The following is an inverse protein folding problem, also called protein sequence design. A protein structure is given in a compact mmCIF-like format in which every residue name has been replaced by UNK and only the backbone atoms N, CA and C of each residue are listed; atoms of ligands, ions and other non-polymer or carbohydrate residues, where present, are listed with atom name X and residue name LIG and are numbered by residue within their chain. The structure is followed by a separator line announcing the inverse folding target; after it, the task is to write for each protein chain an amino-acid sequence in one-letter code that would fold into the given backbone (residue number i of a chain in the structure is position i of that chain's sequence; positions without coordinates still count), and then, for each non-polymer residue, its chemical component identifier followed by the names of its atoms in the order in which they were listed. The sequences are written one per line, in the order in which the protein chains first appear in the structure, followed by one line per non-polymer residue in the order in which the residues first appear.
data_IF_476804159534
#
_entry.id   IF_476804159534
#
_cell.length_a   1.000
_cell.length_b   1.000
_cell.length_c   1.000
_cell.angle_alpha   90.00
_cell.angle_beta   90.00
_cell.angle_gamma   90.00
#
_symmetry.space_group_name_H-M   'P 1'
#
loop_
_entity.id
_entity.type
_entity.pdbx_description
1 polymer ?
#
# COMPACT_ATOMS: atom_id res chain seq x y z
N UNK A 1 24.37 2.41 24.54
CA UNK A 1 23.56 2.79 23.83
C UNK A 1 23.99 2.26 22.41
N UNK A 2 23.08 1.69 21.76
CA UNK A 2 23.63 1.54 20.33
C UNK A 2 23.62 2.38 19.52
N UNK A 3 24.88 2.87 19.19
CA UNK A 3 24.71 3.77 17.86
C UNK A 3 23.45 3.50 16.75
N UNK A 4 22.18 4.11 16.77
CA UNK A 4 21.81 4.31 15.40
C UNK A 4 22.49 4.71 14.46
N UNK A 5 22.98 4.43 13.38
CA UNK A 5 23.56 4.67 12.00
C UNK A 5 22.40 5.18 11.14
N UNK A 6 22.74 6.30 11.10
CA UNK A 6 21.92 7.95 10.55
C UNK A 6 21.69 7.01 8.51
N UNK A 7 22.52 6.68 8.38
CA UNK A 7 22.50 5.72 7.22
C UNK A 7 21.54 4.66 7.07
N UNK A 8 21.23 3.32 7.99
CA UNK A 8 20.43 2.68 7.68
C UNK A 8 18.44 3.05 7.86
N UNK A 9 18.39 4.32 8.94
CA UNK A 9 17.26 4.97 9.12
C UNK A 9 16.95 5.40 7.40
N UNK A 10 17.87 6.40 6.95
CA UNK A 10 17.36 7.06 5.28
C UNK A 10 17.19 5.70 4.59
N UNK A 11 17.93 4.43 4.71
CA UNK A 11 17.38 3.26 3.50
C UNK A 11 16.46 2.79 3.90
N UNK A 12 15.98 2.88 5.12
CA UNK A 12 14.40 2.09 5.55
C UNK A 12 13.43 3.10 4.87
N UNK A 13 13.78 4.38 5.34
CA UNK A 13 12.55 5.34 4.48
C UNK A 13 12.47 5.20 3.37
N UNK A 14 13.49 5.04 2.63
CA UNK A 14 13.73 5.25 1.26
C UNK A 14 12.89 3.90 0.70
N UNK A 15 13.38 2.46 1.29
CA UNK A 15 12.54 1.47 1.19
C UNK A 15 10.96 1.63 1.19
N UNK A 16 10.99 1.87 2.03
CA UNK A 16 9.22 2.11 2.53
C UNK A 16 8.06 3.50 1.79
N UNK A 17 9.02 4.13 1.05
CA UNK A 17 7.96 5.01 0.19
C UNK A 17 8.21 4.56 -1.20
N UNK A 18 9.67 3.97 -1.43
CA UNK A 18 9.43 2.74 -2.52
C UNK A 18 8.11 1.74 -2.53
N UNK A 19 7.93 1.19 -1.48
CA UNK A 19 6.81 0.13 -0.89
C UNK A 19 5.32 0.88 -1.06
N UNK A 20 5.25 1.67 -0.60
CA UNK A 20 3.78 2.58 -0.07
C UNK A 20 3.70 3.15 -1.40
N UNK A 21 4.51 3.83 -2.74
CA UNK A 21 4.41 4.06 -3.78
C UNK A 21 3.84 2.73 -4.65
N UNK A 22 4.11 1.54 -5.07
CA UNK A 22 3.83 0.56 -5.33
C UNK A 22 2.44 -0.04 -4.96
N UNK A 23 2.32 0.42 -3.39
CA UNK A 23 1.05 -0.29 -2.93
C UNK A 23 -0.03 0.58 -3.65
N UNK A 24 0.39 2.25 -3.86
CA UNK A 24 -0.56 3.26 -4.50
C UNK A 24 -1.31 2.07 -5.76
N UNK A 25 -0.24 2.21 -6.36
CA UNK A 25 -0.02 1.90 -7.81
C UNK A 25 -1.29 0.88 -7.67
N UNK A 26 -0.99 -0.25 -7.01
CA UNK A 26 -1.81 -1.27 -6.96
C UNK A 26 -3.43 -0.94 -6.81
N UNK A 27 -3.59 0.05 -5.64
CA UNK A 27 -4.70 0.56 -4.82
C UNK A 27 -5.66 0.95 -6.50
N UNK A 28 -4.84 1.52 -6.80
CA UNK A 28 -5.16 2.57 -8.08
C UNK A 28 -6.08 1.36 -8.98
N UNK A 29 -4.97 0.37 -9.50
CA UNK A 29 -5.15 -0.29 -10.48
C UNK A 29 -6.50 -1.16 -10.04
N UNK A 30 -6.56 -1.64 -9.18
CA UNK A 30 -7.48 -2.29 -8.03
C UNK A 30 -8.93 -1.61 -8.12
N UNK A 31 -8.95 -0.47 -7.37
CA UNK A 31 -10.36 0.59 -7.57
C UNK A 31 -10.47 0.83 -9.27
N UNK A 32 -9.76 0.42 -10.18
CA UNK A 32 -10.01 0.46 -11.67
C UNK A 32 -11.02 -0.29 -12.13
N UNK A 33 -10.62 -1.60 -11.27
CA UNK A 33 -11.41 -3.30 -11.49
C UNK A 33 -12.53 -3.16 -10.65
N UNK A 34 -12.73 -2.47 -9.66
CA UNK A 34 -14.02 -2.22 -8.85
C UNK A 34 -15.33 -1.88 -9.72
N UNK A 35 -15.24 -1.51 -10.62
CA UNK A 35 -16.12 -0.87 -11.94
C UNK A 35 -16.63 -2.10 -12.38
N UNK A 36 -15.83 -3.00 -12.56
CA UNK A 36 -16.18 -4.21 -12.94
C UNK A 36 -17.57 -5.12 -12.34
N UNK A 37 -17.50 -4.62 -11.20
CA UNK A 37 -18.83 -5.09 -10.29
C UNK A 37 -19.97 -4.27 -10.64
N UNK A 38 -20.53 -3.20 -11.41
CA UNK A 38 -20.74 -2.09 -12.05
C UNK A 38 -21.62 -2.65 -13.66
N UNK A 39 -20.37 -3.30 -13.61
CA UNK A 39 -20.89 -3.78 -15.50
C UNK A 39 -21.00 -5.62 -15.25
N UNK A 40 -21.47 -6.41 -13.41
CA UNK A 40 -21.65 -7.45 -13.58
C UNK A 40 -20.74 -8.55 -13.38
N UNK A 41 -19.70 -8.26 -13.53
CA UNK A 41 -18.43 -8.83 -13.44
C UNK A 41 -18.04 -9.32 -12.00
N UNK A 42 -18.58 -10.21 -11.44
CA UNK A 42 -18.77 -9.91 -9.75
C UNK A 42 -17.07 -10.67 -9.45
N UNK A 43 -16.82 -11.68 -10.15
CA UNK A 43 -15.37 -12.08 -9.40
C UNK A 43 -14.07 -11.02 -9.50
N UNK A 44 -14.17 -10.28 -10.67
CA UNK A 44 -12.85 -9.56 -11.21
C UNK A 44 -13.33 -8.34 -10.39
N UNK A 45 -14.27 -7.75 -10.48
CA UNK A 45 -15.06 -6.92 -9.52
C UNK A 45 -14.68 -6.72 -7.41
N UNK A 46 -14.88 -7.92 -7.30
CA UNK A 46 -14.76 -8.61 -5.97
C UNK A 46 -13.10 -8.45 -5.91
N UNK A 47 -12.48 -8.87 -6.99
CA UNK A 47 -11.21 -9.09 -6.93
C UNK A 47 -10.20 -7.91 -6.54
N UNK A 48 -10.87 -6.75 -7.61
CA UNK A 48 -10.48 -5.41 -7.58
C UNK A 48 -10.70 -4.67 -6.15
N UNK A 49 -11.56 -4.68 -5.80
CA UNK A 49 -12.01 -4.26 -4.24
C UNK A 49 -11.32 -4.71 -3.49
N UNK A 50 -11.23 -6.30 -3.13
CA UNK A 50 -9.85 -6.71 -2.17
C UNK A 50 -8.65 -6.00 -2.34
N UNK A 51 -8.07 -5.87 -3.37
CA UNK A 51 -6.92 -5.66 -3.93
C UNK A 51 -7.19 -4.00 -2.90
N UNK A 52 -7.69 -2.63 -3.59
CA UNK A 52 -7.76 -1.52 -3.50
C UNK A 52 -8.04 -1.37 -1.41
N UNK A 53 -8.82 -2.29 -0.81
CA UNK A 53 -8.98 -1.96 0.58
C UNK A 53 -8.02 -2.76 1.11
N UNK A 54 -6.97 -3.87 1.03
CA UNK A 54 -6.09 -4.32 1.28
C UNK A 54 -4.57 -3.61 1.11
N UNK A 55 -4.37 -3.25 -0.42
CA UNK A 55 -3.28 -2.27 -0.73
C UNK A 55 -3.59 -0.81 0.31
N UNK A 56 -4.75 0.01 0.35
CA UNK A 56 -5.09 0.91 1.22
C UNK A 56 -5.01 0.91 2.72
N UNK A 57 -5.23 -0.42 3.66
CA UNK A 57 -4.94 -1.14 4.92
C UNK A 57 -3.30 -1.15 4.99
N UNK A 58 -2.77 -1.65 4.23
CA UNK A 58 -1.42 -1.53 4.23
C UNK A 58 -0.51 0.10 4.04
N UNK A 59 -0.87 0.92 3.36
CA UNK A 59 -0.37 2.30 3.20
C UNK A 59 -0.29 2.48 4.46
N UNK A 60 -1.86 2.33 5.12
CA UNK A 60 -2.07 3.13 6.46
C UNK A 60 -1.26 2.49 7.43
N UNK A 61 -0.99 0.82 7.35
CA UNK A 61 0.39 0.43 8.42
C UNK A 61 1.64 0.96 8.54
N UNK A 62 1.93 1.42 7.28
CA UNK A 62 3.47 1.86 6.54
C UNK A 62 3.18 3.43 7.23
N UNK A 63 2.21 4.22 7.28
CA UNK A 63 2.03 5.67 7.84
C UNK A 63 2.12 5.60 9.49
N UNK A 64 1.04 4.33 10.07
CA UNK A 64 1.31 3.82 11.29
C UNK A 64 2.60 4.02 12.19
N UNK A 65 3.36 3.00 11.42
CA UNK A 65 4.82 2.72 11.69
C UNK A 65 6.07 3.63 11.66
N UNK A 66 5.44 4.60 11.21
CA UNK A 66 6.50 5.90 10.47
C UNK A 66 6.21 6.71 11.31
N UNK A 67 4.96 6.86 12.49
CA UNK A 67 4.67 8.04 12.76
C UNK A 67 4.79 7.59 14.30
N UNK A 68 4.95 6.30 14.81
CA UNK A 68 5.04 5.42 16.28
C UNK A 68 6.50 5.31 16.14
N UNK A 69 7.29 5.09 15.30
CA UNK A 69 9.08 5.12 15.13
C UNK A 69 9.40 6.52 15.40
#
# INVERSE_FOLDING_TARGET
MPSTDSGTEFWSAIQRAILGGLLAIIAILGFGWTRQLAAGNILVGSFGFLLFVGAGYWIYSLFRMGIDE
#
